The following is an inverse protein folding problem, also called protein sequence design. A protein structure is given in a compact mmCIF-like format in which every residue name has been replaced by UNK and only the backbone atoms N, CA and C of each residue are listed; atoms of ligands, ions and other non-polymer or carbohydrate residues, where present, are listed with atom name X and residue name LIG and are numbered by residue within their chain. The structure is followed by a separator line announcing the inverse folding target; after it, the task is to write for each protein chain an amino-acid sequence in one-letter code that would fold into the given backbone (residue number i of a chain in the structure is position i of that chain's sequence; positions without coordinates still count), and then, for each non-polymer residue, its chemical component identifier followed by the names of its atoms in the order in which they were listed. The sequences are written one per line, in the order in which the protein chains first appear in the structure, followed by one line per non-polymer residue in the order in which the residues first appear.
data_IF_649786963976
#
_entry.id   IF_649786963976
#
_cell.length_a   1.000
_cell.length_b   1.000
_cell.length_c   1.000
_cell.angle_alpha   90.00
_cell.angle_beta   90.00
_cell.angle_gamma   90.00
#
_symmetry.space_group_name_H-M   'P 1'
#
loop_
_entity.id
_entity.type
_entity.pdbx_description
1 polymer ?
#
# COMPACT_ATOMS: atom_id res chain seq x y z
N UNK A 1 -18.81 39.67 -52.94
CA UNK A 1 -18.45 40.65 -53.83
C UNK A 1 -19.48 42.08 -52.75
N UNK A 2 -18.44 43.37 -52.56
CA UNK A 2 -18.70 44.31 -51.84
C UNK A 2 -17.67 43.98 -50.13
N UNK A 3 -16.71 45.24 -49.76
CA UNK A 3 -16.58 46.46 -50.64
C UNK A 3 -15.35 47.09 -50.01
N UNK A 4 -14.97 47.93 -50.74
CA UNK A 4 -13.53 48.25 -50.66
C UNK A 4 -13.51 49.69 -49.60
N UNK A 5 -12.22 49.56 -48.61
CA UNK A 5 -12.19 50.88 -48.07
C UNK A 5 -10.51 50.99 -47.64
N UNK A 6 -9.16 51.25 -47.32
CA UNK A 6 -8.04 52.61 -48.36
C UNK A 6 -7.45 52.91 -47.19
N UNK A 7 -6.06 53.24 -48.19
CA UNK A 7 -5.12 54.07 -47.55
C UNK A 7 -4.46 54.15 -46.68
N UNK A 8 -3.08 53.68 -46.15
CA UNK A 8 -1.74 54.07 -46.41
C UNK A 8 -1.16 55.40 -45.64
N UNK A 9 -0.08 55.57 -45.01
CA UNK A 9 0.60 56.64 -44.51
C UNK A 9 1.15 55.85 -43.40
N UNK A 10 2.81 56.26 -43.26
CA UNK A 10 3.80 56.50 -43.86
C UNK A 10 5.06 56.69 -42.89
N UNK A 11 6.82 56.21 -43.89
CA UNK A 11 7.45 56.98 -43.02
C UNK A 11 8.27 56.07 -41.70
N UNK A 12 9.74 55.94 -41.71
CA UNK A 12 10.78 56.39 -42.58
C UNK A 12 12.07 55.28 -42.50
N UNK A 13 12.92 55.31 -43.27
CA UNK A 13 14.17 54.51 -43.15
C UNK A 13 15.40 55.75 -43.20
N UNK A 14 16.49 55.58 -42.18
CA UNK A 14 17.66 56.21 -42.54
C UNK A 14 18.26 55.52 -41.41
N UNK A 15 19.75 54.79 -41.69
CA UNK A 15 20.82 54.97 -43.22
C UNK A 15 22.13 53.90 -42.30
N UNK A 16 22.15 53.12 -43.12
CA UNK A 16 23.58 52.58 -43.93
C UNK A 16 25.09 53.17 -42.97
N UNK A 17 25.85 52.09 -42.88
CA UNK A 17 26.90 51.92 -43.24
C UNK A 17 27.76 51.03 -42.62
N UNK A 18 28.71 50.19 -43.72
CA UNK A 18 29.48 49.99 -44.65
C UNK A 18 30.45 49.02 -44.52
N UNK A 19 30.78 49.00 -45.96
CA UNK A 19 31.10 47.48 -46.32
C UNK A 19 32.91 47.23 -45.67
N UNK A 20 33.35 45.70 -45.93
CA UNK A 20 34.41 45.20 -46.87
C UNK A 20 34.70 43.80 -46.80
N UNK A 21 34.94 43.48 -47.55
CA UNK A 21 34.86 42.05 -47.74
C UNK A 21 36.57 41.20 -47.96
N UNK A 22 37.37 40.74 -47.28
CA UNK A 22 38.32 40.02 -47.83
C UNK A 22 38.52 38.27 -47.27
N UNK A 23 39.39 37.75 -48.53
CA UNK A 23 39.15 36.23 -48.52
C UNK A 23 40.21 35.57 -47.76
N UNK A 24 40.03 34.22 -47.52
CA UNK A 24 41.83 33.38 -47.87
C UNK A 24 41.63 32.66 -46.06
N UNK A 25 41.68 31.44 -45.95
CA UNK A 25 42.94 30.19 -45.46
C UNK A 25 43.69 30.32 -44.50
N UNK A 26 43.72 29.44 -43.84
CA UNK A 26 44.79 28.33 -43.28
C UNK A 26 46.08 29.14 -42.31
N UNK A 27 45.69 28.14 -40.83
CA UNK A 27 46.32 27.40 -39.71
C UNK A 27 48.06 27.96 -40.02
N UNK A 28 47.81 27.73 -37.80
CA UNK A 28 49.20 27.65 -37.60
C UNK A 28 49.05 27.23 -36.36
N UNK A 29 48.85 26.55 -35.11
CA UNK A 29 49.60 25.97 -34.27
C UNK A 29 50.00 26.89 -32.76
N UNK A 30 49.09 25.97 -31.38
CA UNK A 30 50.04 25.18 -30.55
C UNK A 30 50.67 26.45 -29.60
N UNK A 31 49.82 26.69 -28.67
CA UNK A 31 50.55 26.05 -27.17
C UNK A 31 49.43 26.34 -25.89
N UNK A 32 48.95 25.22 -25.71
CA UNK A 32 48.96 24.16 -24.33
C UNK A 32 49.15 25.19 -23.09
N UNK A 33 48.38 25.03 -22.19
CA UNK A 33 48.30 25.15 -20.59
C UNK A 33 47.07 24.57 -20.16
N UNK A 34 47.42 23.30 -19.53
CA UNK A 34 46.93 22.16 -18.93
C UNK A 34 46.99 22.72 -17.58
N UNK A 35 45.96 22.46 -16.59
CA UNK A 35 45.09 22.27 -15.17
C UNK A 35 43.66 21.46 -15.24
N UNK A 36 43.61 20.89 -14.50
CA UNK A 36 42.79 19.52 -14.50
C UNK A 36 41.30 19.91 -14.35
N UNK A 37 40.60 19.05 -15.49
CA UNK A 37 39.08 18.82 -14.83
C UNK A 37 39.42 17.29 -14.26
N UNK A 38 38.65 17.65 -12.67
CA UNK A 38 38.29 16.79 -12.02
C UNK A 38 37.42 16.06 -12.50
N UNK A 39 37.67 14.97 -12.94
CA UNK A 39 37.44 13.63 -12.94
C UNK A 39 35.84 13.26 -13.05
N UNK A 40 34.77 13.77 -14.00
CA UNK A 40 33.90 13.19 -14.05
C UNK A 40 33.99 11.61 -14.24
N UNK A 41 33.37 11.34 -12.95
CA UNK A 41 33.18 9.74 -12.59
C UNK A 41 32.47 9.60 -13.34
N UNK A 42 32.39 8.42 -14.69
CA UNK A 42 31.48 8.06 -15.48
C UNK A 42 30.74 7.08 -13.97
N UNK A 43 29.48 7.18 -13.65
CA UNK A 43 28.40 6.49 -13.17
C UNK A 43 28.03 6.22 -14.33
N UNK A 44 27.77 4.94 -14.25
CA UNK A 44 26.86 3.68 -14.54
C UNK A 44 25.50 4.39 -14.38
N UNK A 45 24.72 3.98 -15.40
CA UNK A 45 23.10 4.33 -14.66
C UNK A 45 22.88 3.56 -14.30
N UNK A 46 23.47 4.03 -12.50
CA UNK A 46 22.69 3.07 -11.59
C UNK A 46 21.23 3.25 -11.74
N UNK A 47 20.31 1.94 -11.99
CA UNK A 47 18.35 2.22 -11.77
C UNK A 47 18.10 3.06 -11.31
N UNK A 48 17.09 4.12 -12.36
CA UNK A 48 16.18 5.17 -11.33
C UNK A 48 15.27 4.41 -10.36
N UNK A 49 15.31 2.88 -10.14
CA UNK A 49 14.09 2.33 -9.69
C UNK A 49 14.70 2.49 -8.28
N UNK A 50 13.66 2.34 -7.22
CA UNK A 50 13.78 2.07 -5.75
C UNK A 50 13.46 0.72 -5.86
N UNK A 51 13.31 -0.04 -4.93
CA UNK A 51 14.28 -1.50 -4.68
C UNK A 51 12.69 -2.04 -3.14
N UNK A 52 11.91 -3.09 -3.35
CA UNK A 52 11.65 -3.75 -2.39
C UNK A 52 12.35 -4.19 -1.01
N UNK A 53 12.23 -3.22 0.26
CA UNK A 53 13.17 -3.29 1.42
C UNK A 53 13.24 -1.82 1.27
N UNK A 54 13.49 -0.79 0.07
CA UNK A 54 13.81 0.86 0.90
C UNK A 54 12.21 1.40 1.57
N UNK A 55 13.31 2.81 1.97
CA UNK A 55 11.88 3.23 2.49
C UNK A 55 11.78 4.53 1.68
N UNK A 56 10.66 4.70 1.18
CA UNK A 56 10.55 6.21 0.19
C UNK A 56 9.97 6.80 0.99
N UNK A 57 10.54 8.16 0.41
CA UNK A 57 9.43 9.60 0.98
C UNK A 57 8.46 9.79 0.33
N UNK A 58 7.31 9.91 1.11
CA UNK A 58 5.78 10.30 0.94
C UNK A 58 5.52 11.35 0.84
N UNK A 59 5.54 12.34 -0.47
CA UNK A 59 5.07 13.88 -0.32
C UNK A 59 3.74 13.94 -0.63
N UNK A 60 2.50 14.47 0.14
CA UNK A 60 1.11 14.18 -0.69
C UNK A 60 0.94 15.18 -1.94
N UNK A 61 -0.01 15.85 -2.15
CA UNK A 61 -0.22 16.67 -2.77
C UNK A 61 -0.53 17.79 -1.77
N UNK A 62 -0.84 17.92 -0.77
CA UNK A 62 -0.86 19.46 -0.08
C UNK A 62 0.18 19.41 0.69
N UNK A 63 0.61 20.95 0.68
CA UNK A 63 1.81 21.14 1.71
C UNK A 63 2.11 20.76 2.90
N UNK A 64 3.09 20.28 3.65
CA UNK A 64 3.12 19.49 4.67
C UNK A 64 2.60 18.06 5.07
N UNK A 65 2.19 17.61 3.83
CA UNK A 65 1.67 16.10 4.23
C UNK A 65 3.11 15.43 3.50
N UNK A 66 4.25 15.01 4.87
CA UNK A 66 5.09 14.48 4.28
C UNK A 66 5.07 13.21 5.43
N UNK A 67 5.91 11.88 5.00
CA UNK A 67 5.45 10.90 5.46
C UNK A 67 6.78 9.78 4.96
N UNK A 68 6.90 8.54 5.54
CA UNK A 68 7.81 8.02 5.13
C UNK A 68 7.00 6.10 4.81
N UNK A 69 7.11 5.80 3.87
CA UNK A 69 6.92 4.22 3.48
C UNK A 69 7.98 3.42 3.46
N UNK A 70 8.41 2.11 4.01
CA UNK A 70 8.91 1.44 4.37
C UNK A 70 8.27 -0.17 3.38
N UNK A 71 8.89 -0.04 2.07
CA UNK A 71 7.94 -0.99 1.15
C UNK A 71 8.60 -2.77 1.48
N UNK A 72 7.74 -3.41 2.16
CA UNK A 72 8.18 -5.06 2.67
C UNK A 72 7.61 -5.69 1.19
N UNK A 73 7.15 -5.87 0.44
CA UNK A 73 6.82 -6.63 -0.56
C UNK A 73 5.86 -5.94 -1.44
N UNK A 74 6.51 -6.42 -2.87
CA UNK A 74 5.24 -5.99 -4.46
C UNK A 74 5.35 -7.79 -4.72
N UNK A 75 3.70 -7.46 -5.29
CA UNK A 75 3.44 -8.77 -6.31
C UNK A 75 2.50 -7.83 -6.98
N UNK A 76 3.45 -8.95 -8.13
CA UNK A 76 2.64 -8.73 -9.57
C UNK A 76 2.14 -9.35 -10.02
N UNK A 77 0.49 -10.05 -10.22
CA UNK A 77 0.20 -11.05 -10.57
C UNK A 77 -0.32 -11.67 -9.21
N UNK A 78 -1.15 -13.19 -9.50
CA UNK A 78 -0.92 -14.02 -8.67
C UNK A 78 -2.86 -13.87 -8.24
N UNK A 79 -3.13 -14.28 -7.10
CA UNK A 79 -4.17 -14.40 -6.72
C UNK A 79 -4.44 -13.61 -5.28
N UNK A 80 -5.36 -13.39 -4.59
CA UNK A 80 -5.17 -12.77 -3.43
C UNK A 80 -5.59 -13.60 -2.44
N UNK A 81 -4.71 -13.78 -1.07
CA UNK A 81 -4.52 -14.57 0.05
C UNK A 81 -6.23 -15.00 0.39
N UNK A 82 -7.14 -13.85 0.61
CA UNK A 82 -8.75 -14.15 0.94
C UNK A 82 -9.55 -12.75 -0.29
N UNK A 83 -9.34 -14.11 -1.19
CA UNK A 83 -10.55 -13.54 -1.94
C UNK A 83 -11.77 -13.84 -1.39
N UNK A 84 -12.97 -13.05 -1.67
CA UNK A 84 -14.12 -13.43 -1.15
C UNK A 84 -14.75 -14.28 -2.52
N UNK A 85 -14.61 -13.53 -3.69
CA UNK A 85 -14.70 -13.85 -5.21
C UNK A 85 -13.84 -13.48 -6.75
N UNK A 86 -12.85 -14.19 -7.22
CA UNK A 86 -12.28 -12.72 -8.10
C UNK A 86 -13.27 -13.39 -9.17
N UNK A 87 -13.81 -12.71 -10.07
CA UNK A 87 -13.64 -12.45 -11.62
C UNK A 87 -12.53 -11.95 -11.83
N UNK A 88 -11.98 -12.48 -12.33
CA UNK A 88 -9.99 -12.54 -13.31
C UNK A 88 -10.46 -11.41 -14.86
N UNK A 89 -9.93 -10.31 -14.56
CA UNK A 89 -10.77 -9.17 -15.19
C UNK A 89 -9.63 -9.23 -16.71
N UNK A 90 -10.28 -9.81 -17.63
CA UNK A 90 -9.38 -9.92 -18.72
C UNK A 90 -8.39 -8.96 -19.09
N UNK A 91 -7.33 -8.93 -19.34
CA UNK A 91 -6.00 -8.32 -19.89
C UNK A 91 -5.65 -7.06 -18.10
N UNK A 92 -5.90 -7.72 -17.07
CA UNK A 92 -5.58 -6.60 -15.84
C UNK A 92 -4.89 -7.73 -15.02
N UNK A 93 -4.07 -7.41 -14.43
CA UNK A 93 -3.19 -8.15 -12.98
C UNK A 93 -3.50 -7.84 -12.14
N UNK A 94 -3.59 -8.23 -11.08
CA UNK A 94 -3.65 -8.07 -9.43
C UNK A 94 -2.03 -7.45 -8.95
N UNK A 95 -2.23 -6.64 -8.76
CA UNK A 95 -0.78 -5.68 -7.98
C UNK A 95 -1.26 -5.66 -6.61
N UNK A 96 0.02 -6.03 -5.74
CA UNK A 96 -0.07 -6.43 -4.08
C UNK A 96 0.70 -5.54 -3.67
N UNK A 97 0.40 -4.71 -2.63
CA UNK A 97 1.61 -4.07 -1.93
C UNK A 97 1.63 -3.88 -0.88
N UNK A 98 2.34 -4.21 0.34
CA UNK A 98 2.57 -4.08 1.39
C UNK A 98 3.76 -3.47 2.25
N UNK A 99 3.32 -2.43 3.46
CA UNK A 99 5.00 -1.43 3.96
C UNK A 99 4.50 -1.23 5.45
N UNK A 100 5.51 -0.57 5.59
CA UNK A 100 4.72 0.26 6.76
C UNK A 100 5.19 1.74 6.87
N UNK A 101 3.93 2.52 7.14
CA UNK A 101 3.67 4.00 6.36
C UNK A 101 3.90 4.38 8.25
N UNK A 102 4.74 5.61 8.20
CA UNK A 102 4.04 6.76 8.76
C UNK A 102 4.58 8.05 8.71
N UNK A 103 3.84 9.16 9.24
CA UNK A 103 3.75 11.20 8.70
C UNK A 103 5.16 11.33 9.13
N UNK A 104 5.84 11.85 8.65
CA UNK A 104 7.03 13.00 9.40
C UNK A 104 6.76 14.32 9.69
N UNK A 105 5.60 14.61 9.32
CA UNK A 105 4.82 15.93 9.24
C UNK A 105 3.72 16.32 10.48
N UNK A 106 3.22 16.91 11.23
CA UNK A 106 1.73 16.67 12.01
C UNK A 106 0.78 17.82 10.96
N UNK A 107 -0.21 17.41 10.55
CA UNK A 107 -1.05 18.02 9.83
C UNK A 107 -2.59 18.18 10.20
N UNK A 108 -2.66 19.99 10.74
CA UNK A 108 -3.60 19.59 11.73
C UNK A 108 -5.38 20.18 10.37
N UNK A 109 -6.25 20.07 10.83
CA UNK A 109 -7.42 20.55 10.48
C UNK A 109 -7.86 21.69 10.74
N UNK A 110 -8.94 22.63 10.32
CA UNK A 110 -9.31 24.32 10.51
C UNK A 110 -9.29 25.00 11.92
N UNK A 111 -9.95 22.82 12.72
CA UNK A 111 -9.89 23.32 14.28
C UNK A 111 -8.83 22.63 15.16
N UNK A 112 -7.68 22.65 14.69
CA UNK A 112 -6.67 22.21 15.16
C UNK A 112 -6.08 20.31 15.76
N UNK A 113 -7.23 19.75 15.31
CA UNK A 113 -7.15 18.66 15.43
C UNK A 113 -6.33 17.70 14.29
N UNK A 114 -5.27 16.82 14.86
CA UNK A 114 -4.63 15.60 13.54
C UNK A 114 -4.87 15.05 13.04
N UNK A 115 -5.54 15.31 11.50
CA UNK A 115 -5.65 14.49 10.53
C UNK A 115 -5.05 13.20 10.03
N UNK A 116 -3.80 13.19 10.22
CA UNK A 116 -2.66 12.59 9.39
C UNK A 116 -2.32 12.40 8.21
N UNK A 117 -1.19 11.60 7.83
CA UNK A 117 -1.17 11.57 6.29
C UNK A 117 -1.48 10.29 5.53
N UNK A 118 -1.49 10.73 4.02
CA UNK A 118 -2.40 9.41 3.24
C UNK A 118 -1.69 8.98 2.27
N UNK A 119 -1.29 7.45 2.25
CA UNK A 119 -0.69 7.57 0.97
C UNK A 119 -1.44 7.47 -0.51
N UNK A 120 -1.35 8.21 -1.89
CA UNK A 120 -1.81 8.31 -2.64
C UNK A 120 -1.75 7.17 -3.24
N UNK A 121 -2.80 6.54 -4.53
CA UNK A 121 -3.09 5.35 -5.25
C UNK A 121 -1.93 5.24 -5.98
N UNK A 122 -1.61 3.74 -5.93
CA UNK A 122 -0.26 4.14 -6.91
C UNK A 122 -0.58 4.52 -8.32
N UNK A 123 0.61 4.33 -9.21
CA UNK A 123 0.19 5.01 -10.45
C UNK A 123 1.49 3.48 -11.15
N UNK A 124 0.63 3.17 -12.81
CA UNK A 124 1.69 2.56 -13.49
C UNK A 124 1.70 2.78 -15.08
N UNK A 125 2.97 2.64 -15.23
CA UNK A 125 3.04 2.81 -16.68
C UNK A 125 3.48 1.62 -17.46
N UNK A 126 2.76 1.26 -18.73
CA UNK A 126 4.02 0.46 -19.92
C UNK A 126 5.37 1.06 -20.50
N UNK A 127 5.27 -0.13 -21.76
CA UNK A 127 6.91 0.39 -22.12
C UNK A 127 7.22 1.61 -22.52
N UNK A 128 5.72 2.23 -23.25
CA UNK A 128 6.23 3.27 -23.93
C UNK A 128 5.89 4.34 -23.05
N UNK A 129 6.07 4.05 -21.50
CA UNK A 129 5.78 5.35 -20.83
C UNK A 129 4.29 6.34 -20.98
N UNK A 130 3.47 5.17 -21.46
CA UNK A 130 1.73 5.82 -20.92
C UNK A 130 1.44 5.37 -19.52
N UNK A 131 0.76 6.32 -18.83
CA UNK A 131 0.18 6.37 -17.86
C UNK A 131 -1.03 5.40 -17.98
N UNK A 132 -1.21 4.59 -17.21
CA UNK A 132 -2.27 3.44 -16.96
C UNK A 132 -3.08 3.84 -15.49
N UNK A 133 -4.23 3.50 -16.08
CA UNK A 133 -5.73 3.61 -14.90
C UNK A 133 -5.02 2.56 -13.91
N UNK A 134 -5.63 3.03 -12.76
CA UNK A 134 -5.27 1.69 -11.42
C UNK A 134 -6.76 1.63 -10.49
N UNK A 135 -7.37 0.58 -10.17
CA UNK A 135 -8.65 0.42 -9.55
C UNK A 135 -8.41 -0.02 -8.41
N UNK A 136 -8.74 0.30 -7.38
CA UNK A 136 -8.70 -0.28 -5.93
C UNK A 136 -9.19 -2.08 -5.62
N UNK A 137 -8.98 -2.81 -5.17
CA UNK A 137 -9.61 -4.26 -5.20
C UNK A 137 -9.95 -4.16 -3.75
N UNK A 138 -11.08 -3.46 -3.69
CA UNK A 138 -11.54 -3.51 -2.14
C UNK A 138 -12.40 -5.49 -1.39
N UNK A 139 -11.96 -6.39 -2.48
CA UNK A 139 -12.16 -7.20 -2.56
C UNK A 139 -11.20 -8.79 -2.12
N UNK A 140 -10.22 -7.94 -2.18
CA UNK A 140 -8.59 -8.61 -1.79
C UNK A 140 -8.63 -7.97 0.01
N UNK A 141 -8.49 -8.46 1.09
CA UNK A 141 -8.48 -8.28 2.65
C UNK A 141 -6.93 -8.41 2.48
N UNK A 142 -6.99 -7.32 3.69
CA UNK A 142 -6.14 -6.99 4.37
C UNK A 142 -4.83 -8.35 4.92
N UNK A 143 -3.68 -8.83 5.10
CA UNK A 143 -3.32 -10.06 5.54
C UNK A 143 -3.39 -9.24 7.48
N UNK A 144 -3.27 -10.46 8.22
CA UNK A 144 -3.42 -9.82 9.62
C UNK A 144 -2.24 -9.10 9.93
N UNK A 145 -2.50 -7.74 10.63
CA UNK A 145 -2.26 -6.80 11.02
C UNK A 145 -2.12 -5.91 10.39
N UNK A 146 -2.53 -5.72 8.87
CA UNK A 146 -1.93 -4.70 7.93
C UNK A 146 -3.83 -4.25 8.14
N UNK A 147 -3.17 -2.94 8.24
CA UNK A 147 -4.72 -1.85 7.50
C UNK A 147 -4.73 -2.00 5.66
N UNK A 148 -6.13 -1.45 6.01
CA UNK A 148 -5.97 -1.05 4.09
C UNK A 148 -5.49 0.27 3.78
N UNK A 149 -4.78 0.22 2.56
CA UNK A 149 -4.49 1.16 2.18
C UNK A 149 -4.66 3.01 2.66
N UNK A 150 -5.98 3.53 2.41
CA UNK A 150 -6.49 4.64 2.70
C UNK A 150 -6.48 5.00 4.47
N UNK A 151 -5.75 4.26 5.21
CA UNK A 151 -5.31 4.71 6.76
C UNK A 151 -4.39 5.39 6.29
N UNK A 152 -5.08 6.23 7.57
CA UNK A 152 -4.13 7.51 7.86
C UNK A 152 -3.10 6.97 8.87
N UNK A 153 -2.21 7.80 8.75
CA UNK A 153 -0.76 8.23 9.70
C UNK A 153 -0.53 9.09 10.48
N UNK A 154 0.09 9.41 11.28
CA UNK A 154 0.21 10.78 12.38
C UNK A 154 1.75 10.38 12.50
N UNK A 155 2.23 11.49 13.07
CA UNK A 155 3.53 11.63 13.48
C UNK A 155 4.26 10.63 14.21
N UNK A 156 3.34 9.98 15.08
CA UNK A 156 3.91 9.41 16.58
C UNK A 156 2.79 8.08 16.38
N UNK A 157 3.18 7.31 15.18
CA UNK A 157 2.98 6.13 14.83
C UNK A 157 3.17 5.53 13.80
N UNK A 158 3.15 4.04 13.60
CA UNK A 158 3.39 3.37 12.29
C UNK A 158 2.11 2.38 12.10
N UNK A 159 1.67 2.57 10.98
CA UNK A 159 0.70 1.94 10.39
C UNK A 159 1.40 0.73 9.47
N UNK A 160 1.25 -0.48 9.32
CA UNK A 160 1.45 -1.59 8.56
C UNK A 160 0.13 -1.68 7.31
N UNK A 161 0.83 -0.75 6.02
CA UNK A 161 -0.75 -0.84 5.32
C UNK A 161 -0.57 -1.89 4.27
N UNK A 162 -1.83 -1.91 3.55
CA UNK A 162 -1.52 -3.28 2.58
C UNK A 162 -2.52 -2.34 1.63
N UNK A 163 -2.66 -2.75 0.49
CA UNK A 163 -3.08 -2.51 -1.14
C UNK A 163 -3.16 -3.26 -1.79
N UNK A 164 -4.56 -3.66 -2.48
CA UNK A 164 -4.67 -4.39 -3.73
C UNK A 164 -5.02 -3.53 -4.81
N UNK A 165 -4.54 -3.90 -6.16
CA UNK A 165 -5.09 -2.98 -7.37
C UNK A 165 -4.99 -4.05 -8.36
N UNK A 166 -6.12 -3.65 -9.30
CA UNK A 166 -6.23 -3.98 -10.75
C UNK A 166 -5.45 -2.97 -11.74
N UNK A 167 -4.43 -3.72 -12.34
CA UNK A 167 -3.41 -3.30 -13.06
C UNK A 167 -3.41 -3.46 -14.14
N UNK A 168 -3.23 -2.97 -15.80
CA UNK A 168 -3.63 -3.88 -16.77
C UNK A 168 -1.67 -4.37 -17.13
N UNK A 169 -2.11 -5.75 -17.63
CA UNK A 169 -1.16 -6.70 -17.79
C UNK A 169 0.40 -6.65 -18.73
N UNK A 170 0.11 -5.06 -18.99
CA UNK A 170 1.00 -4.83 -19.72
C UNK A 170 2.31 -3.52 -18.42
N UNK A 171 1.88 -3.40 -17.65
CA UNK A 171 2.29 -2.51 -17.14
C UNK A 171 3.74 -2.70 -16.31
N UNK A 172 4.76 -2.12 -16.65
CA UNK A 172 6.31 -2.26 -16.37
C UNK A 172 7.08 -1.59 -15.44
N UNK A 173 5.99 -0.52 -15.06
CA UNK A 173 6.82 0.19 -14.10
C UNK A 173 5.01 0.92 -13.14
N UNK A 174 5.77 0.88 -11.95
CA UNK A 174 5.19 0.96 -10.79
C UNK A 174 5.30 2.61 -9.93
N UNK A 175 4.37 3.70 -9.59
CA UNK A 175 4.99 4.56 -9.12
C UNK A 175 4.54 4.59 -7.39
N UNK A 176 4.79 4.92 -6.89
CA UNK A 176 4.17 4.74 -5.39
C UNK A 176 4.88 6.27 -5.09
N UNK A 177 4.41 7.09 -4.28
CA UNK A 177 4.72 8.77 -4.00
C UNK A 177 5.54 8.82 -5.38
N UNK A 178 6.98 9.74 -4.62
CA UNK A 178 7.54 9.64 -5.74
C UNK A 178 9.25 8.97 -6.56
N UNK A 179 8.80 7.70 -6.40
CA UNK A 179 9.17 6.57 -6.49
C UNK A 179 8.69 5.35 -7.40
N UNK A 180 9.85 5.03 -8.35
CA UNK A 180 9.40 3.94 -9.29
C UNK A 180 9.96 2.37 -8.99
N UNK A 181 9.42 1.69 -9.37
CA UNK A 181 9.70 0.24 -9.05
C UNK A 181 9.53 -0.88 -10.51
N UNK A 182 10.33 -1.19 -10.72
CA UNK A 182 10.22 -2.23 -12.15
C UNK A 182 9.90 -3.61 -11.58
N UNK A 183 8.49 -3.73 -12.51
CA UNK A 183 7.49 -4.61 -12.28
C UNK A 183 8.17 -5.90 -12.48
N UNK A 184 8.84 -5.68 -13.40
CA UNK A 184 9.70 -7.23 -14.08
C UNK A 184 10.39 -7.60 -13.47
N UNK A 185 10.86 -6.52 -12.50
CA UNK A 185 12.13 -7.69 -11.45
C UNK A 185 11.36 -7.73 -9.65
N UNK A 186 10.38 -7.49 -9.84
CA UNK A 186 9.34 -7.87 -8.67
C UNK A 186 8.81 -9.15 -9.06
N UNK A 187 8.23 -10.10 -8.26
CA UNK A 187 8.02 -11.48 -8.24
C UNK A 187 7.05 -11.59 -8.58
N UNK A 188 6.59 -12.50 -9.47
CA UNK A 188 5.12 -13.08 -10.26
C UNK A 188 4.36 -14.28 -8.61
N UNK A 189 4.36 -13.19 -7.73
CA UNK A 189 3.75 -13.68 -6.13
C UNK A 189 2.78 -14.52 -5.89
N UNK A 190 2.81 -15.74 -5.70
CA UNK A 190 2.21 -16.37 -4.79
C UNK A 190 2.70 -15.97 -3.15
N UNK A 191 1.86 -15.07 -2.88
CA UNK A 191 2.35 -14.60 -1.75
C UNK A 191 2.52 -15.70 -0.61
N UNK A 192 3.99 -15.90 -0.10
CA UNK A 192 4.55 -16.75 0.48
C UNK A 192 4.45 -16.33 1.62
N UNK A 193 3.36 -17.28 2.58
CA UNK A 193 3.17 -17.16 3.58
C UNK A 193 4.73 -17.01 4.40
N UNK A 194 5.23 -16.40 5.45
CA UNK A 194 6.03 -16.45 6.23
C UNK A 194 5.57 -16.91 7.13
N UNK A 195 6.07 -18.11 7.18
CA UNK A 195 5.74 -18.68 8.51
C UNK A 195 5.97 -18.14 9.55
N UNK A 196 5.14 -17.52 10.79
CA UNK A 196 5.41 -16.93 12.19
C UNK A 196 6.72 -17.64 12.36
N UNK A 197 8.28 -17.15 12.82
CA UNK A 197 9.41 -17.51 13.17
C UNK A 197 9.17 -18.18 14.89
N UNK A 198 8.48 -19.40 15.09
CA UNK A 198 8.80 -19.60 17.09
C UNK A 198 9.42 -19.46 17.13
N UNK A 199 9.16 -17.82 17.94
CA UNK A 199 9.89 -17.26 19.37
C UNK A 199 10.42 -18.67 19.79
N UNK A 200 11.85 -18.64 20.27
CA UNK A 200 12.82 -19.04 20.81
C UNK A 200 12.83 -18.52 21.84
N UNK A 201 12.06 -19.15 23.50
CA UNK A 201 12.36 -18.09 24.60
C UNK A 201 14.10 -18.20 24.92
N UNK A 202 14.31 -16.94 25.18
CA UNK A 202 15.67 -17.25 25.19
C UNK A 202 15.86 -17.19 27.04
N UNK A 203 17.44 -17.93 27.66
CA UNK A 203 17.86 -18.88 28.48
C UNK A 203 17.65 -17.51 29.53
N UNK A 204 17.21 -17.94 30.88
CA UNK A 204 17.89 -18.33 32.14
C UNK A 204 17.23 -18.42 33.33
N UNK A 205 17.18 -18.99 33.83
CA UNK A 205 17.28 -18.93 35.56
C UNK A 205 17.57 -20.52 36.37
N UNK A 206 19.02 -20.26 36.90
CA UNK A 206 19.77 -21.37 37.55
C UNK A 206 19.12 -21.83 38.62
N UNK A 207 19.45 -23.23 38.85
CA UNK A 207 18.13 -23.72 40.14
C UNK A 207 18.59 -23.52 41.59
N UNK A 208 17.04 -23.35 42.64
CA UNK A 208 16.84 -23.87 43.17
C UNK A 208 15.97 -25.22 44.24
N UNK A 209 17.21 -25.39 45.26
CA UNK A 209 17.19 -26.34 45.77
C UNK A 209 15.46 -27.26 46.52
N UNK A 210 15.64 -28.51 45.99
CA UNK A 210 15.26 -29.24 46.64
C UNK A 210 14.66 -29.25 47.67
N UNK A 211 13.50 -28.74 48.19
CA UNK A 211 12.52 -28.81 49.89
C UNK A 211 12.15 -30.49 49.26
N UNK A 212 12.29 -31.23 50.00
CA UNK A 212 11.36 -32.39 50.48
C UNK A 212 10.08 -32.20 50.89
N UNK A 213 9.08 -31.46 49.83
CA UNK A 213 7.68 -31.74 50.61
C UNK A 213 6.34 -33.22 49.97
N UNK A 214 5.63 -33.32 51.23
CA UNK A 214 4.80 -34.51 50.84
C UNK A 214 3.75 -34.69 49.79
N UNK A 215 3.56 -36.17 49.35
CA UNK A 215 2.30 -36.23 48.50
C UNK A 215 1.28 -35.36 48.26
N UNK A 216 1.24 -34.31 47.10
CA UNK A 216 0.37 -33.72 47.36
C UNK A 216 -1.53 -33.85 46.94
N UNK A 217 -2.47 -33.92 47.36
CA UNK A 217 -3.45 -34.52 47.38
C UNK A 217 -4.23 -34.06 45.95
N UNK A 218 -4.73 -35.09 45.20
CA UNK A 218 -5.04 -35.16 44.10
C UNK A 218 -6.53 -33.89 43.89
N UNK A 219 -5.69 -33.59 42.96
CA UNK A 219 -6.78 -31.93 42.21
C UNK A 219 -7.76 -32.24 42.66
N UNK A 220 -8.48 -31.12 43.13
CA UNK A 220 -9.96 -31.19 43.61
C UNK A 220 -10.26 -31.13 42.06
N UNK A 221 -11.59 -30.94 41.65
CA UNK A 221 -12.15 -30.69 40.71
C UNK A 221 -12.60 -29.53 40.31
N UNK A 222 -11.92 -29.61 38.82
CA UNK A 222 -12.42 -27.65 38.49
C UNK A 222 -13.81 -27.85 38.47
N UNK A 223 -14.15 -26.45 39.29
CA UNK A 223 -15.49 -26.03 39.03
C UNK A 223 -16.16 -25.72 37.37
N UNK A 224 -17.19 -26.69 37.20
CA UNK A 224 -17.60 -26.72 35.84
C UNK A 224 -17.66 -25.40 35.28
N UNK A 225 -16.82 -24.83 34.50
CA UNK A 225 -16.87 -24.03 33.41
C UNK A 225 -18.63 -23.93 33.27
N UNK A 226 -19.13 -22.39 33.23
CA UNK A 226 -20.85 -22.39 32.85
C UNK A 226 -20.93 -23.04 31.52
N UNK A 227 -21.55 -24.19 31.24
CA UNK A 227 -21.52 -24.17 29.56
C UNK A 227 -22.48 -22.68 29.22
N UNK A 228 -21.54 -22.66 28.06
CA UNK A 228 -21.86 -20.98 27.48
C UNK A 228 -23.47 -22.11 26.85
N UNK A 229 -24.26 -20.58 26.75
CA UNK A 229 -26.03 -21.02 26.19
C UNK A 229 -25.61 -21.82 24.86
N UNK A 230 -26.10 -22.76 24.61
CA UNK A 230 -26.17 -23.22 22.64
C UNK A 230 -26.47 -22.18 21.85
N UNK A 231 -25.49 -21.80 21.20
CA UNK A 231 -25.70 -21.16 20.03
C UNK A 231 -26.44 -21.23 19.34
N UNK A 232 -27.84 -20.67 18.88
CA UNK A 232 -28.71 -21.04 18.36
C UNK A 232 -28.99 -20.52 16.92
N UNK A 233 -28.02 -21.12 15.46
CA UNK A 233 -28.09 -20.15 14.40
C UNK A 233 -27.82 -21.29 13.08
N UNK A 234 -27.52 -20.68 12.10
CA UNK A 234 -27.24 -21.28 10.90
C UNK A 234 -25.61 -20.35 10.12
N UNK A 235 -24.55 -21.26 9.41
CA UNK A 235 -23.59 -20.85 8.81
C UNK A 235 -24.07 -20.81 6.94
N UNK A 236 -25.04 -21.26 6.99
CA UNK A 236 -25.09 -21.49 5.47
C UNK A 236 -26.32 -20.12 5.17
N UNK A 237 -26.57 -20.23 3.80
CA UNK A 237 -27.71 -18.90 3.13
C UNK A 237 -28.95 -18.86 3.71
N UNK A 238 -29.45 -17.91 4.35
CA UNK A 238 -30.40 -17.41 5.18
C UNK A 238 -31.80 -17.91 4.23
N UNK A 239 -32.26 -18.58 5.10
CA UNK A 239 -33.98 -19.49 4.05
C UNK A 239 -33.54 -20.83 3.58
N UNK A 240 -32.52 -21.65 3.88
CA UNK A 240 -32.01 -22.66 3.00
C UNK A 240 -32.09 -23.51 4.31
N UNK A 241 -31.87 -23.51 5.60
CA UNK A 241 -31.81 -23.85 6.73
C UNK A 241 -32.54 -23.31 7.82
N UNK A 242 -33.43 -23.66 8.87
CA UNK A 242 -33.74 -23.74 10.19
C UNK A 242 -32.86 -23.69 11.59
N UNK A 243 -32.69 -22.15 12.03
CA UNK A 243 -31.62 -22.08 13.18
C UNK A 243 -31.67 -23.67 13.86
N UNK A 244 -30.28 -24.09 14.14
CA UNK A 244 -30.13 -25.25 14.89
C UNK A 244 -28.96 -24.72 15.97
N UNK A 245 -29.29 -25.79 17.26
CA UNK A 245 -28.05 -25.75 18.09
C UNK A 245 -26.52 -25.98 17.23
N UNK A 246 -25.66 -25.42 17.50
CA UNK A 246 -24.19 -25.30 17.09
C UNK A 246 -23.13 -25.44 17.93
N UNK A 247 -22.15 -25.82 17.85
CA UNK A 247 -21.11 -25.94 18.78
C UNK A 247 -20.23 -25.01 18.14
N UNK A 248 -20.53 -23.75 18.28
CA UNK A 248 -19.76 -22.69 17.98
C UNK A 248 -19.66 -21.67 19.27
N UNK A 249 -18.32 -20.91 19.21
CA UNK A 249 -18.51 -19.79 20.08
C UNK A 249 -18.73 -18.34 19.54
N UNK A 250 -19.68 -17.28 19.77
CA UNK A 250 -19.68 -16.51 19.51
C UNK A 250 -18.28 -14.87 19.75
N UNK A 251 -17.42 -14.84 18.58
CA UNK A 251 -16.49 -13.75 18.77
C UNK A 251 -17.18 -12.44 19.21
N UNK A 252 -18.49 -11.74 18.10
CA UNK A 252 -19.00 -10.46 18.10
C UNK A 252 -20.58 -10.72 16.97
N UNK A 253 -21.19 -9.58 17.19
CA UNK A 253 -22.11 -9.69 16.71
C UNK A 253 -21.74 -8.36 15.21
N UNK A 254 -22.48 -8.82 14.69
CA UNK A 254 -22.73 -7.56 13.01
C UNK A 254 -22.99 -6.34 13.81
N UNK A 255 -22.78 -5.25 12.99
CA UNK A 255 -23.23 -3.80 13.32
C UNK A 255 -24.48 -3.69 12.64
N UNK A 256 -25.72 -2.85 13.61
CA UNK A 256 -26.47 -2.37 13.04
C UNK A 256 -26.38 -1.21 12.31
N UNK A 257 -26.76 -1.23 11.09
CA UNK A 257 -26.87 -0.68 9.48
C UNK A 257 -25.85 -0.74 8.39
N UNK A 258 -24.86 -1.62 9.37
CA UNK A 258 -23.99 -2.14 8.44
C UNK A 258 -23.69 -3.73 7.65
N UNK A 259 -24.50 -3.81 8.97
CA UNK A 259 -24.62 -5.71 8.90
C UNK A 259 -26.34 -6.19 8.74
N UNK A 260 -26.54 -6.95 8.03
CA UNK A 260 -28.11 -7.84 8.30
C UNK A 260 -28.22 -8.40 9.64
N UNK A 261 -29.04 -7.73 10.29
CA UNK A 261 -29.77 -7.85 12.33
C UNK A 261 -29.70 -9.70 12.08
N UNK A 262 -28.63 -9.96 13.52
CA UNK A 262 -28.15 -11.20 13.56
C UNK A 262 -27.09 -11.69 12.91
N UNK A 263 -26.35 -10.93 11.82
CA UNK A 263 -25.12 -11.54 11.16
C UNK A 263 -24.14 -11.73 12.85
N UNK A 264 -23.49 -12.83 12.68
CA UNK A 264 -22.28 -13.05 13.88
C UNK A 264 -20.84 -13.66 13.31
N UNK A 265 -20.00 -13.22 13.86
CA UNK A 265 -18.46 -13.58 13.72
C UNK A 265 -18.75 -14.66 14.80
N UNK A 266 -17.95 -15.88 14.55
CA UNK A 266 -17.68 -16.87 15.47
C UNK A 266 -16.10 -16.59 15.95
N UNK A 267 -15.43 -17.51 16.72
CA UNK A 267 -14.36 -17.18 17.24
C UNK A 267 -13.46 -18.21 16.18
N UNK A 268 -14.20 -18.93 15.40
CA UNK A 268 -13.59 -19.89 14.19
C UNK A 268 -12.78 -19.62 13.00
N UNK A 269 -13.50 -18.22 12.78
CA UNK A 269 -13.54 -17.29 11.54
C UNK A 269 -14.59 -17.42 10.57
N UNK A 270 -15.51 -18.48 10.79
CA UNK A 270 -17.18 -18.14 10.26
C UNK A 270 -17.98 -16.98 10.81
N UNK A 271 -18.57 -16.58 9.74
CA UNK A 271 -19.84 -16.05 9.60
C UNK A 271 -20.92 -17.09 9.95
N UNK A 272 -21.93 -16.02 10.42
CA UNK A 272 -23.25 -16.63 9.96
C UNK A 272 -24.71 -16.03 10.88
N UNK A 273 -25.89 -16.23 10.42
CA UNK A 273 -26.45 -15.77 11.63
C UNK A 273 -27.03 -16.75 13.14
N UNK A 274 -26.89 -15.79 14.18
CA UNK A 274 -27.62 -16.32 15.32
C UNK A 274 -28.65 -15.96 16.01
N UNK A 275 -29.59 -16.21 16.62
CA UNK A 275 -30.78 -15.44 17.34
C UNK A 275 -30.03 -14.48 18.65
N UNK A 276 -28.94 -15.02 19.22
CA UNK A 276 -28.26 -14.00 20.20
C UNK A 276 -28.07 -12.93 19.27
N UNK A 277 -27.10 -12.68 18.29
CA UNK A 277 -26.64 -11.40 17.98
C UNK A 277 -28.53 -10.66 17.12
N UNK A 278 -29.55 -11.34 16.87
CA UNK A 278 -30.43 -10.98 16.46
C UNK A 278 -31.06 -10.26 17.58
N UNK A 279 -30.80 -10.46 18.57
CA UNK A 279 -31.58 -9.79 19.92
C UNK A 279 -31.22 -9.01 20.33
N UNK A 280 -29.52 -9.20 19.96
CA UNK A 280 -28.76 -7.83 20.60
C UNK A 280 -28.55 -6.61 19.55
N UNK A 281 -28.55 -6.77 18.52
CA UNK A 281 -29.15 -6.00 17.12
C UNK A 281 -30.74 -5.22 16.90
N UNK A 282 -31.79 -5.90 17.60
CA UNK A 282 -33.09 -5.13 17.39
C UNK A 282 -32.80 -3.93 19.22
#
# INVERSE_FOLDING_TARGET
MKRSVAAIVAVGVLALNGCAQTDEVASEITSITDEPQETSSSASPESDFAKVGDTIEVACRYEGCDGEFEIEDITFGGECQDLLDSDEMAGMKLLQVRGVFSATAKIDDATGNEIGVLLDIPETWDADNFKNTVDTVATCLPPQNYEVWNTHARTDEKVRIYGAFWVPENSEVLGIAHSRFDLNAVGEGKAEATTPETMTPAPDAAPVPEQNTLPAPAPAPRPAQPEADPVIGYTEAPGIAQPTVMNKTISYCGEPGLHETGTTFFTDGTSGWTQTCANQMM
#
